data_IF_369697735170
#
_entry.id   IF_369697735170
#
_cell.length_a   1.000
_cell.length_b   1.000
_cell.length_c   1.000
_cell.angle_alpha   90.00
_cell.angle_beta   90.00
_cell.angle_gamma   90.00
#
_symmetry.space_group_name_H-M   'P 1'
#
loop_
_entity.id
_entity.type
_entity.pdbx_description
1 polymer ?
#
# COMPACT_ATOMS: atom_id res chain seq x y z
N UNK A 1 -10.27 14.42 -2.73
CA UNK A 1 -9.26 14.46 -1.44
C UNK A 1 -9.61 14.88 0.31
N UNK A 2 -9.92 14.32 -0.01
CA UNK A 2 -11.21 14.70 2.04
C UNK A 2 -10.87 14.25 3.03
N UNK A 3 -10.41 12.80 2.22
CA UNK A 3 -10.60 11.51 2.87
C UNK A 3 -8.72 11.50 3.36
N UNK A 4 -8.22 12.24 2.99
CA UNK A 4 -6.53 11.96 3.28
C UNK A 4 -6.17 12.61 4.64
N UNK A 5 -5.79 12.47 5.75
CA UNK A 5 -5.62 12.95 7.20
C UNK A 5 -4.61 14.02 6.95
N UNK A 6 -4.91 15.06 7.79
CA UNK A 6 -4.00 15.99 7.43
C UNK A 6 -2.58 16.21 7.91
N UNK A 7 -2.54 14.81 9.10
CA UNK A 7 -1.28 14.35 9.37
C UNK A 7 -1.24 13.18 9.66
N UNK A 8 0.09 12.44 10.06
CA UNK A 8 0.45 11.17 9.75
C UNK A 8 0.67 10.71 11.29
N UNK A 9 0.91 9.76 12.06
CA UNK A 9 1.17 8.50 11.24
C UNK A 9 0.19 8.01 10.81
N UNK A 10 -0.71 6.97 8.99
CA UNK A 10 -1.28 6.47 9.11
C UNK A 10 -0.66 5.38 7.67
N UNK A 11 -1.39 4.21 7.74
CA UNK A 11 -1.20 2.85 6.86
C UNK A 11 -1.82 2.91 5.71
N UNK A 12 -1.31 3.59 4.34
CA UNK A 12 -1.60 3.78 3.33
C UNK A 12 -1.91 2.14 2.84
N UNK A 13 -2.98 1.50 2.53
CA UNK A 13 -3.60 0.20 1.88
C UNK A 13 -3.82 0.57 1.02
N UNK A 14 -2.79 -0.13 -0.54
CA UNK A 14 -3.69 0.00 -1.85
C UNK A 14 -4.02 -1.34 -2.19
N UNK A 15 -5.07 -1.73 -3.36
CA UNK A 15 -4.76 -3.22 -4.32
C UNK A 15 -3.43 -2.99 -5.15
N UNK A 16 -3.71 -3.82 -6.04
CA UNK A 16 -2.02 -3.95 -6.21
C UNK A 16 -1.91 -5.16 -7.22
N UNK A 17 -2.23 -3.84 -8.61
CA UNK A 17 -2.72 -4.98 -10.31
C UNK A 17 -1.33 -4.42 -11.44
N UNK A 18 -0.52 -3.49 -10.94
CA UNK A 18 0.32 -3.21 -12.14
C UNK A 18 1.70 -2.60 -11.61
N UNK A 19 2.86 -2.77 -11.95
CA UNK A 19 4.26 -1.94 -11.80
C UNK A 19 3.44 -0.71 -11.20
N UNK A 20 2.62 0.52 -12.11
CA UNK A 20 1.97 2.00 -12.02
C UNK A 20 1.93 1.87 -10.64
N UNK A 21 1.26 1.24 -9.67
CA UNK A 21 0.30 1.24 -8.40
C UNK A 21 1.44 2.30 -7.28
N UNK A 22 2.48 1.88 -7.96
CA UNK A 22 3.92 2.17 -6.29
C UNK A 22 3.84 3.57 -6.88
N UNK A 23 3.98 4.40 -8.24
CA UNK A 23 3.90 6.28 -7.88
C UNK A 23 2.30 6.39 -7.87
N UNK A 24 1.33 5.80 -8.70
CA UNK A 24 -0.05 5.87 -8.47
C UNK A 24 -0.65 6.48 -7.00
N UNK A 25 -0.13 5.26 -6.09
CA UNK A 25 -0.95 5.53 -4.80
C UNK A 25 -0.03 7.30 -3.65
N UNK A 26 0.70 7.57 -4.29
CA UNK A 26 0.74 8.98 -3.77
C UNK A 26 0.29 10.06 -4.59
N UNK A 27 -0.37 9.80 -5.61
CA UNK A 27 -0.73 11.18 -6.95
C UNK A 27 -1.63 12.20 -5.82
N UNK A 28 -2.50 12.05 -4.86
CA UNK A 28 -3.17 12.77 -4.34
C UNK A 28 -2.33 12.98 -2.62
N UNK A 29 -1.32 12.39 -2.46
CA UNK A 29 -0.70 13.42 -1.23
C UNK A 29 -0.04 14.53 -1.50
N UNK A 30 -0.04 15.12 -0.21
CA UNK A 30 1.08 16.67 -0.60
C UNK A 30 2.40 16.14 -0.53
N UNK A 31 3.12 16.64 -1.13
CA UNK A 31 5.43 16.83 -1.30
C UNK A 31 5.47 16.74 0.17
N UNK A 32 5.04 17.12 1.13
CA UNK A 32 5.38 16.75 2.47
C UNK A 32 5.25 15.70 2.92
N UNK A 33 4.07 15.31 2.74
CA UNK A 33 3.32 13.89 3.45
C UNK A 33 4.12 12.39 2.14
N UNK A 34 4.69 12.93 1.24
CA UNK A 34 5.45 12.09 -0.07
C UNK A 34 6.56 11.78 0.50
N UNK A 35 7.39 12.84 1.25
CA UNK A 35 8.73 12.68 1.67
C UNK A 35 8.61 12.08 2.97
N UNK A 36 7.36 11.55 3.43
CA UNK A 36 7.01 11.16 5.20
C UNK A 36 6.80 9.96 4.51
N UNK A 37 6.90 9.68 3.41
CA UNK A 37 5.87 7.94 3.43
C UNK A 37 7.10 6.79 3.25
N UNK A 38 6.82 5.58 3.63
CA UNK A 38 7.84 4.64 3.76
C UNK A 38 7.04 3.53 2.97
N UNK A 39 7.57 3.17 1.61
CA UNK A 39 7.41 2.14 0.80
C UNK A 39 7.97 0.80 1.58
N UNK A 40 6.65 -0.48 1.77
CA UNK A 40 7.04 -2.11 2.03
C UNK A 40 7.10 -2.49 0.80
N UNK A 41 8.41 -3.07 0.01
CA UNK A 41 8.74 -3.74 -0.96
C UNK A 41 9.40 -5.04 -0.62
N UNK A 42 9.51 -5.71 -1.64
CA UNK A 42 10.41 -7.06 -1.78
C UNK A 42 11.12 -7.03 -2.75
N UNK A 43 12.38 -7.64 -2.24
CA UNK A 43 13.56 -7.44 -2.96
C UNK A 43 13.73 -7.68 -4.24
N UNK A 44 12.62 -9.19 -4.60
CA UNK A 44 12.47 -8.89 -6.01
C UNK A 44 12.34 -7.90 -6.89
N UNK A 45 11.71 -6.91 -6.84
CA UNK A 45 11.56 -6.04 -7.11
C UNK A 45 12.18 -4.70 -7.26
N UNK A 46 13.30 -4.50 -6.57
CA UNK A 46 14.57 -3.56 -6.13
C UNK A 46 15.29 -4.07 -7.14
N UNK A 47 15.47 -5.49 -7.91
CA UNK A 47 17.14 -5.96 -8.78
C UNK A 47 17.55 -5.29 -9.40
N UNK A 48 16.37 -4.48 -10.25
CA UNK A 48 17.52 -3.75 -11.53
C UNK A 48 18.22 -2.34 -10.91
N UNK A 49 19.02 -2.48 -11.44
CA UNK A 49 20.01 -1.08 -11.21
C UNK A 49 19.23 0.09 -11.02
N UNK A 50 18.35 0.81 -12.05
CA UNK A 50 17.45 2.29 -11.99
C UNK A 50 16.48 1.84 -10.62
N UNK A 51 16.03 0.75 -10.14
CA UNK A 51 14.82 0.87 -9.33
C UNK A 51 15.94 0.79 -8.07
N UNK A 52 16.70 -0.04 -7.79
CA UNK A 52 17.55 0.23 -6.94
C UNK A 52 18.20 1.50 -6.24
N UNK A 53 18.64 1.95 -7.73
CA UNK A 53 19.15 3.78 -7.30
C UNK A 53 18.09 4.68 -7.02
N UNK A 54 16.65 4.70 -7.46
CA UNK A 54 15.35 5.05 -7.06
C UNK A 54 15.18 4.96 -5.69
N UNK A 55 15.01 3.85 -4.85
CA UNK A 55 14.40 2.37 -4.42
C UNK A 55 15.53 3.63 -2.98
N UNK A 56 17.07 3.66 -3.22
CA UNK A 56 17.87 4.00 -2.48
C UNK A 56 17.68 5.92 -1.80
N UNK A 57 16.62 6.40 -2.73
CA UNK A 57 16.55 7.86 -2.64
C UNK A 57 15.20 7.69 -2.21
N UNK A 58 14.03 6.98 -2.28
CA UNK A 58 12.77 6.99 -1.63
C UNK A 58 12.60 5.96 -0.58
N UNK A 59 12.48 6.70 0.96
CA UNK A 59 12.39 5.84 1.70
C UNK A 59 11.78 4.19 1.53
N UNK A 60 12.22 2.95 0.81
CA UNK A 60 11.93 1.80 0.89
C UNK A 60 12.13 1.00 1.85
N UNK A 61 11.41 -0.25 2.45
CA UNK A 61 11.41 -0.58 3.44
C UNK A 61 11.74 -2.02 3.06
N UNK A 62 12.93 -2.59 2.85
CA UNK A 62 13.02 -4.27 2.25
C UNK A 62 12.44 -4.97 2.74
N UNK A 63 11.25 -6.13 2.30
CA UNK A 63 10.50 -7.01 2.97
C UNK A 63 11.74 -8.10 2.73
N UNK A 64 12.23 -8.64 3.99
CA UNK A 64 13.08 -10.04 4.63
C UNK A 64 12.02 -10.95 4.70
N UNK A 65 11.77 -11.59 3.99
CA UNK A 65 10.94 -13.11 3.56
C UNK A 65 11.51 -14.19 4.90
N UNK A 66 12.63 -14.59 4.87
CA UNK A 66 13.09 -15.04 5.97
C UNK A 66 12.61 -14.83 7.51
N UNK A 67 12.66 -13.54 7.64
CA UNK A 67 12.35 -12.57 9.24
C UNK A 67 11.28 -11.72 8.76
N UNK A 68 10.18 -12.04 8.95
CA UNK A 68 8.76 -10.88 8.57
C UNK A 68 8.68 -10.65 10.30
N UNK A 69 9.39 -10.99 10.91
CA UNK A 69 9.37 -10.10 12.74
C UNK A 69 10.27 -8.97 12.20
N UNK A 70 11.60 -8.77 11.92
CA UNK A 70 12.00 -7.83 11.89
C UNK A 70 11.52 -6.52 10.60
N UNK A 71 11.07 -6.94 9.57
CA UNK A 71 9.88 -6.42 8.75
C UNK A 71 8.95 -5.61 9.77
N UNK A 72 8.10 -6.03 10.12
CA UNK A 72 7.35 -5.69 11.16
C UNK A 72 7.80 -4.42 12.11
N UNK A 73 9.00 -5.16 12.66
CA UNK A 73 9.60 -3.79 14.10
C UNK A 73 9.65 -2.50 13.06
N UNK A 74 10.99 -3.04 11.55
CA UNK A 74 11.04 -2.13 10.88
C UNK A 74 10.12 -0.71 10.98
N UNK A 75 8.52 -1.37 10.62
CA UNK A 75 7.78 -0.69 9.97
C UNK A 75 6.84 0.13 11.47
N UNK A 76 7.19 -0.73 12.26
CA UNK A 76 6.40 -0.08 14.06
C UNK A 76 7.28 1.08 13.97
N UNK A 77 8.64 0.79 13.87
CA UNK A 77 9.53 2.23 14.11
C UNK A 77 9.11 3.06 13.70
N UNK A 78 9.08 3.37 12.62
CA UNK A 78 8.55 4.10 10.75
C UNK A 78 7.81 5.07 11.68
N UNK A 79 6.45 4.00 11.84
CA UNK A 79 5.08 4.82 12.51
C UNK A 79 5.47 5.43 13.78
N UNK A 80 6.48 4.91 14.72
CA UNK A 80 6.38 5.61 16.11
C UNK A 80 7.16 6.86 15.68
N UNK A 81 7.58 7.17 14.54
CA UNK A 81 8.76 8.44 14.31
C UNK A 81 7.92 9.02 13.72
N UNK A 82 6.31 9.18 13.47
CA UNK A 82 5.30 9.69 13.36
C UNK A 82 5.14 10.05 11.82
N UNK A 83 5.64 9.03 10.86
CA UNK A 83 5.81 8.81 9.60
C UNK A 83 5.07 7.59 8.85
N UNK A 84 4.69 7.92 7.55
CA UNK A 84 3.54 6.93 7.23
C UNK A 84 4.22 5.97 6.36
N UNK A 85 3.49 5.02 6.87
CA UNK A 85 3.94 3.52 5.65
C UNK A 85 2.92 3.02 4.31
N UNK A 86 3.50 3.06 3.03
CA UNK A 86 2.57 2.53 2.20
C UNK A 86 2.51 0.78 1.94
N UNK A 87 1.84 0.34 1.89
CA UNK A 87 2.05 -1.28 1.65
C UNK A 87 0.89 -1.66 0.69
N UNK A 88 0.91 -2.70 0.27
CA UNK A 88 -0.01 -3.42 -0.63
C UNK A 88 0.05 -5.09 -0.19
N UNK A 89 -1.07 -4.90 0.57
CA UNK A 89 -1.30 -6.02 1.07
C UNK A 89 -1.47 -7.78 0.71
N UNK A 90 -1.58 -7.50 -0.64
CA UNK A 90 -1.99 -8.65 -1.29
C UNK A 90 -0.43 -9.02 -1.88
N UNK A 91 0.59 -8.39 -1.14
CA UNK A 91 1.72 -8.69 -1.40
C UNK A 91 2.31 -9.43 -2.87
N UNK A 92 1.65 -9.29 -3.87
CA UNK A 92 1.93 -9.46 -5.44
C UNK A 92 1.10 -8.85 -6.10
N UNK A 93 1.12 -8.78 -7.58
CA UNK A 93 0.29 -7.96 -8.27
C UNK A 93 -0.96 -8.91 -8.98
N UNK A 94 -1.89 -8.46 -9.19
CA UNK A 94 -3.27 -9.68 -9.50
C UNK A 94 -2.41 -10.44 -11.10
N UNK A 95 -2.95 -11.38 -11.19
CA UNK A 95 -2.40 -11.95 -12.55
C UNK A 95 -3.81 -11.61 -13.46
N UNK A 96 -5.00 -11.53 -12.96
CA UNK A 96 -6.06 -11.80 -13.79
C UNK A 96 -7.29 -10.22 -13.38
N UNK A 97 -6.88 -9.52 -12.57
CA UNK A 97 -7.25 -8.43 -12.38
C UNK A 97 -8.39 -8.06 -11.51
N UNK A 98 -8.56 -9.31 -10.93
CA UNK A 98 -8.93 -9.41 -9.37
C UNK A 98 -7.97 -9.40 -8.39
N UNK A 99 -8.78 -8.60 -7.59
CA UNK A 99 -8.13 -8.18 -6.28
C UNK A 99 -7.74 -10.04 -5.47
N UNK A 100 -6.79 -10.11 -5.30
CA UNK A 100 -6.14 -11.12 -4.29
C UNK A 100 -6.82 -11.03 -2.33
N UNK A 101 -6.50 -12.11 -2.05
CA UNK A 101 -6.70 -11.68 0.04
C UNK A 101 -5.02 -10.71 0.26
N UNK A 102 -5.93 -9.88 1.20
CA UNK A 102 -5.44 -9.04 2.17
C UNK A 102 -4.59 -9.76 3.08
N UNK A 103 -3.10 -10.13 3.06
CA UNK A 103 -2.26 -10.30 4.30
C UNK A 103 -2.47 -9.53 5.44
N UNK A 104 -2.36 -10.06 6.91
CA UNK A 104 -3.04 -9.55 7.85
C UNK A 104 -1.65 -8.50 8.78
N UNK A 105 -0.14 -8.19 7.85
CA UNK A 105 0.88 -7.61 8.54
C UNK A 105 0.54 -5.92 8.80
N UNK A 106 0.26 -5.34 7.59
CA UNK A 106 -0.67 -3.85 8.16
C UNK A 106 -1.96 -3.56 9.19
N UNK A 107 -2.67 -5.09 8.89
CA UNK A 107 -3.83 -4.73 10.42
C UNK A 107 -2.68 -5.15 11.36
N UNK A 108 -2.01 -5.88 11.89
CA UNK A 108 -1.04 -6.05 13.11
C UNK A 108 -0.73 -4.61 13.00
N UNK A 109 0.25 -4.27 12.73
CA UNK A 109 0.80 -3.05 12.76
C UNK A 109 -0.17 -1.57 13.09
N UNK A 110 -1.48 -1.24 12.30
CA UNK A 110 -2.76 -0.40 12.45
C UNK A 110 -3.25 -0.97 14.00
N UNK A 111 -3.35 -2.27 14.49
CA UNK A 111 -3.96 -2.05 16.04
C UNK A 111 -2.63 -2.06 16.88
N UNK A 112 -1.75 -2.93 16.98
CA UNK A 112 -0.70 -2.53 17.74
C UNK A 112 0.03 -1.27 17.95
N UNK A 113 -0.05 -0.13 17.19
CA UNK A 113 0.50 1.03 16.80
C UNK A 113 -0.80 2.01 16.96
N UNK A 114 -2.02 1.68 16.91
CA UNK A 114 -3.31 2.52 16.90
C UNK A 114 -3.22 3.61 16.23
N UNK A 115 -3.19 3.29 14.62
CA UNK A 115 -2.92 4.07 13.37
C UNK A 115 -3.81 3.62 12.58
N UNK A 116 -4.56 5.18 12.03
CA UNK A 116 -5.43 4.55 11.07
C UNK A 116 -5.22 4.00 10.25
N UNK A 117 -5.82 3.16 9.04
CA UNK A 117 -5.44 2.53 7.44
C UNK A 117 -5.91 3.44 6.74
N UNK A 118 -5.19 3.99 5.82
CA UNK A 118 -6.29 4.77 4.86
C UNK A 118 -6.15 4.14 3.18
N UNK A 119 -7.37 3.24 2.86
CA UNK A 119 -7.38 2.48 1.93
C UNK A 119 -7.51 3.63 0.45
N UNK A 120 -6.99 3.08 -0.23
CA UNK A 120 -6.66 3.61 -1.64
C UNK A 120 -7.25 2.22 -2.70
N UNK A 121 -8.12 2.94 -3.35
CA UNK A 121 -8.92 2.30 -4.44
C UNK A 121 -8.16 2.87 -5.68
N UNK A 122 -7.54 1.99 -6.39
CA UNK A 122 -6.40 2.09 -7.94
C UNK A 122 -7.09 1.23 -9.00
N UNK A 123 -7.88 2.08 -10.39
CA UNK A 123 -8.57 1.31 -11.28
C UNK A 123 -8.01 2.10 -12.26
N UNK A 124 -8.02 0.87 -13.42
CA UNK A 124 -7.80 1.29 -14.94
C UNK A 124 -5.86 0.77 -14.87
N UNK A 125 -5.28 0.44 -13.97
CA UNK A 125 -3.74 0.29 -13.54
C UNK A 125 -3.72 -1.11 -14.70
N UNK A 126 -4.23 -2.13 -14.12
CA UNK A 126 -4.24 -3.35 -14.76
C UNK A 126 -4.48 -3.44 -15.98
N UNK A 127 -5.35 -2.73 -16.60
CA UNK A 127 -5.41 -2.72 -18.48
C UNK A 127 -4.27 -1.71 -19.13
N UNK A 128 -3.77 -0.61 -18.35
CA UNK A 128 -2.72 0.07 -18.53
C UNK A 128 -1.44 -0.74 -18.80
N UNK A 129 -1.02 -1.66 -17.34
CA UNK A 129 0.08 -2.20 -17.35
C UNK A 129 0.19 -3.27 -17.23
N UNK A 130 -0.80 -4.92 -17.22
CA UNK A 130 -0.73 -6.08 -16.73
C UNK A 130 0.84 -6.74 -16.65
N UNK A 131 0.66 -7.22 -15.21
CA UNK A 131 1.85 -8.20 -14.62
C UNK A 131 2.53 -8.91 -15.95
N UNK A 132 3.49 -9.03 -16.20
CA UNK A 132 4.47 -9.68 -17.17
C UNK A 132 4.33 -9.37 -18.56
N UNK A 133 3.82 -8.17 -18.98
CA UNK A 133 3.94 -6.78 -19.92
C UNK A 133 4.97 -5.57 -19.82
N UNK A 134 5.77 -5.59 -20.89
CA UNK A 134 6.33 -3.95 -20.77
C UNK A 134 5.95 -2.99 -22.03
N UNK A 135 4.76 -3.40 -22.51
CA UNK A 135 4.03 -2.66 -23.20
C UNK A 135 2.43 -2.03 -22.21
N UNK A 136 2.82 -0.39 -22.17
CA UNK A 136 1.54 0.46 -21.67
C UNK A 136 1.01 0.58 -22.72
N UNK A 137 -0.43 0.47 -22.21
CA UNK A 137 -1.73 0.43 -22.95
C UNK A 137 -2.40 2.27 -22.78
N UNK A 138 -3.09 3.06 -23.65
CA UNK A 138 -4.11 4.02 -23.49
C UNK A 138 -5.13 3.30 -22.23
N UNK A 139 -4.60 3.96 -20.84
CA UNK A 139 -6.36 3.59 -19.91
C UNK A 139 -6.55 4.74 -19.45
N UNK A 140 -7.56 4.98 -18.93
CA UNK A 140 -8.00 5.71 -18.09
C UNK A 140 -7.62 5.18 -16.32
N UNK A 141 -7.11 6.04 -15.54
CA UNK A 141 -6.41 5.28 -14.42
C UNK A 141 -7.21 6.38 -13.55
N UNK A 142 -8.02 5.87 -12.46
CA UNK A 142 -8.64 6.42 -11.20
C UNK A 142 -7.76 6.26 -9.91
N UNK A 143 -7.70 7.07 -9.54
CA UNK A 143 -7.06 6.80 -7.99
C UNK A 143 -8.01 7.42 -6.24
N UNK A 144 -8.59 6.79 -5.53
CA UNK A 144 -9.55 7.13 -5.13
C UNK A 144 -9.15 6.83 -3.61
N UNK A 145 -8.82 8.04 -2.74
CA UNK A 145 -8.53 7.82 -1.37
C UNK A 145 -10.06 8.02 -0.79
N UNK A 146 -10.02 6.60 0.29
CA UNK A 146 -11.39 6.23 1.29
C UNK A 146 -11.71 6.45 2.47
N UNK A 147 -12.52 6.67 3.21
CA UNK A 147 -12.47 7.38 4.75
C UNK A 147 -11.44 6.70 5.52
N UNK A 148 -10.81 7.04 6.06
CA UNK A 148 -9.21 6.27 7.12
C UNK A 148 -10.27 5.14 8.23
N UNK A 149 -10.01 4.38 7.97
CA UNK A 149 -10.70 2.67 9.15
C UNK A 149 -10.17 3.29 10.08
N UNK A 150 -10.17 3.38 11.23
CA UNK A 150 -9.74 3.15 12.82
C UNK A 150 -9.59 2.06 13.03
N UNK A 151 -8.25 1.00 13.75
CA UNK A 151 -8.35 0.33 14.13
C UNK A 151 -9.52 -0.12 15.28
N UNK A 152 -10.14 -1.58 15.14
CA UNK A 152 -11.02 -1.80 16.37
C UNK A 152 -10.69 -3.08 17.55
N UNK A 153 -10.87 -3.05 18.04
CA UNK A 153 -10.41 -3.84 19.47
C UNK A 153 -10.86 -5.64 19.63
N UNK A 154 -12.25 -5.27 19.11
CA UNK A 154 -13.71 -6.33 18.81
C UNK A 154 -13.15 -7.04 17.52
N UNK A 155 -12.16 -6.58 16.89
CA UNK A 155 -12.04 -7.54 15.29
C UNK A 155 -10.35 -8.60 15.20
N UNK A 156 -10.53 -9.64 15.18
CA UNK A 156 -9.17 -10.17 14.93
C UNK A 156 -8.35 -9.44 13.66
N UNK A 157 -7.17 -9.84 13.84
CA UNK A 157 -6.49 -9.08 12.57
C UNK A 157 -6.71 -9.27 11.22
N UNK A 158 -7.07 -10.84 11.03
CA UNK A 158 -7.91 -10.98 9.69
C UNK A 158 -8.64 -10.48 9.49
N UNK A 159 -10.09 -10.35 10.31
CA UNK A 159 -11.21 -9.66 9.98
C UNK A 159 -11.18 -8.16 9.71
N UNK A 160 -9.87 -7.40 10.55
CA UNK A 160 -9.92 -5.79 10.46
C UNK A 160 -9.17 -6.08 8.94
N UNK A 161 -8.00 -7.18 8.57
CA UNK A 161 -7.82 -7.02 6.85
C UNK A 161 -8.72 -7.22 5.71
N UNK A 162 -9.68 -8.34 6.41
CA UNK A 162 -10.90 -8.44 5.23
C UNK A 162 -11.71 -7.15 5.05
N UNK A 163 -12.33 -6.54 6.01
CA UNK A 163 -13.30 -5.27 5.84
C UNK A 163 -12.73 -4.14 4.97
N UNK A 164 -10.99 -3.97 5.36
CA UNK A 164 -10.35 -3.10 4.36
C UNK A 164 -10.58 -3.73 3.34
N UNK A 165 -9.91 -4.80 2.78
CA UNK A 165 -10.32 -5.41 1.49
C UNK A 165 -11.03 -4.80 0.91
N UNK A 166 -12.70 -5.60 1.80
CA UNK A 166 -13.96 -5.44 0.95
C UNK A 166 -14.12 -4.12 0.60
N UNK A 167 -13.71 -2.37 2.00
CA UNK A 167 -14.53 -1.44 1.23
C UNK A 167 -13.69 -0.92 -0.17
N UNK A 168 -12.13 -1.56 -0.10
CA UNK A 168 -11.48 -1.36 -1.38
C UNK A 168 -12.35 -1.77 -2.63
N UNK A 169 -12.43 -3.46 -2.88
CA UNK A 169 -13.23 -4.11 -3.64
C UNK A 169 -14.87 -3.42 -3.91
N UNK A 170 -15.55 -3.19 -2.76
CA UNK A 170 -17.18 -2.36 -3.42
C UNK A 170 -16.37 -1.12 -4.05
N UNK A 171 -15.28 0.00 -3.42
CA UNK A 171 -15.34 1.10 -4.48
C UNK A 171 -14.87 0.70 -5.72
N UNK A 172 -13.97 -0.23 -6.01
CA UNK A 172 -13.56 -0.96 -7.30
C UNK A 172 -14.65 -1.19 -8.61
N UNK A 173 -15.99 -1.58 -7.67
CA UNK A 173 -17.11 -1.99 -8.61
C UNK A 173 -17.68 -0.50 -9.00
N UNK A 174 -17.52 0.15 -8.63
CA UNK A 174 -18.59 1.77 -8.97
C UNK A 174 -17.49 2.12 -10.24
#
# INVERSE_FOLDING_TARGET
MENIPAKGPFILASNHESFLDGPLAYTGLSWGMVKNCYSYATEEHVRSGLIKYLAGRHNIILMERSNLKNSILKLAEVLKLGRNVVIFPEGTRTRNGKMNRFKKMFAILSKEMNVPVLPVCIRGAYEALPRGTHNVRPSKIEVEYLPPIYPREDKSYQEFADFVRKTIEDAKKK
#
